data_IF_765922920447
#
_entry.id   IF_765922920447
#
_cell.length_a   1.000
_cell.length_b   1.000
_cell.length_c   1.000
_cell.angle_alpha   90.00
_cell.angle_beta   90.00
_cell.angle_gamma   90.00
#
_symmetry.space_group_name_H-M   'P 1'
#
loop_
_entity.id
_entity.type
_entity.pdbx_description
1 polymer ?
#
# COMPACT_ATOMS: atom_id res chain seq x y z
N UNK A 1 -19.31 10.84 23.17
CA UNK A 1 -19.16 11.81 22.31
C UNK A 1 -17.89 12.26 22.40
N UNK A 2 -17.32 12.46 20.78
CA UNK A 2 -16.36 12.29 19.77
C UNK A 2 -14.92 11.63 20.73
N UNK A 3 -14.68 10.86 19.93
CA UNK A 3 -13.35 10.46 19.77
C UNK A 3 -12.70 10.74 18.23
N UNK A 4 -11.91 11.96 18.81
CA UNK A 4 -11.11 12.66 17.88
C UNK A 4 -9.83 11.65 17.45
N UNK A 5 -10.04 11.23 16.61
CA UNK A 5 -9.52 10.03 15.65
C UNK A 5 -7.88 10.92 15.77
N UNK A 6 -6.81 10.78 16.66
CA UNK A 6 -5.39 11.03 16.76
C UNK A 6 -4.37 10.61 15.81
N UNK A 7 -4.58 11.88 14.93
CA UNK A 7 -3.86 11.85 13.78
C UNK A 7 -2.39 11.48 14.09
N UNK A 8 -2.01 12.03 15.18
CA UNK A 8 -0.64 11.61 15.33
C UNK A 8 -0.07 10.17 15.06
N UNK A 9 -0.75 9.31 15.65
CA UNK A 9 -0.60 7.92 15.77
C UNK A 9 -0.22 7.33 13.86
N UNK A 10 -0.46 8.30 13.17
CA UNK A 10 -0.66 8.05 11.39
C UNK A 10 0.83 8.44 11.34
N UNK A 11 1.52 9.41 11.75
CA UNK A 11 3.18 9.80 11.38
C UNK A 11 4.25 9.32 11.55
N UNK A 12 4.68 8.05 12.46
CA UNK A 12 5.90 7.79 12.61
C UNK A 12 5.99 6.13 13.62
N UNK A 13 6.17 5.47 12.64
CA UNK A 13 6.57 4.01 13.03
C UNK A 13 6.13 3.64 14.39
N UNK A 14 4.97 3.16 14.27
CA UNK A 14 4.49 1.73 15.40
C UNK A 14 5.71 1.00 15.65
N UNK A 15 5.24 0.40 16.57
CA UNK A 15 6.52 -0.61 17.01
C UNK A 15 6.48 -2.21 15.66
N UNK A 16 7.18 -2.73 15.92
CA UNK A 16 7.74 -3.87 15.28
C UNK A 16 6.44 -5.03 15.12
N UNK A 17 5.64 -4.88 16.08
CA UNK A 17 4.39 -5.74 15.88
C UNK A 17 3.38 -5.47 15.60
N UNK A 18 3.28 -3.74 15.73
CA UNK A 18 2.12 -3.20 14.54
C UNK A 18 2.74 -2.89 13.21
N UNK A 19 3.70 -2.89 13.02
CA UNK A 19 4.13 -3.21 11.99
C UNK A 19 4.20 -4.64 11.01
N UNK A 20 4.13 -5.45 11.78
CA UNK A 20 3.86 -6.48 11.50
C UNK A 20 2.19 -6.86 11.02
N UNK A 21 1.43 -6.14 12.21
CA UNK A 21 -0.04 -6.37 11.66
C UNK A 21 -0.34 -6.05 10.13
N UNK A 22 0.24 -4.76 10.28
CA UNK A 22 -0.04 -4.18 9.17
C UNK A 22 0.21 -4.58 7.90
N UNK A 23 1.23 -5.45 7.72
CA UNK A 23 1.46 -6.08 6.74
C UNK A 23 0.41 -7.33 6.37
N UNK A 24 0.33 -8.04 7.50
CA UNK A 24 -0.53 -9.21 7.28
C UNK A 24 -1.92 -8.42 6.92
N UNK A 25 -2.20 -7.44 7.69
CA UNK A 25 -3.65 -6.46 7.17
C UNK A 25 -3.61 -6.12 5.27
N UNK A 26 -2.53 -5.86 4.85
CA UNK A 26 -1.95 -5.46 3.40
C UNK A 26 -2.47 -7.03 2.48
N UNK A 27 -1.23 -8.29 2.85
CA UNK A 27 -1.40 -8.94 2.34
C UNK A 27 -3.11 -10.10 2.27
N UNK A 28 -3.87 -9.79 3.22
CA UNK A 28 -4.89 -9.93 3.04
C UNK A 28 -6.08 -9.36 2.10
N UNK A 29 -6.01 -8.29 2.11
CA UNK A 29 -6.61 -7.22 1.56
C UNK A 29 -6.22 -6.79 -0.26
N UNK A 30 -5.17 -7.56 -0.53
CA UNK A 30 -4.20 -7.52 -1.43
C UNK A 30 -3.12 -8.40 -2.18
N UNK A 31 -4.19 -9.55 -2.14
CA UNK A 31 -3.19 -11.05 -2.47
C UNK A 31 -2.71 -10.83 -3.75
N UNK A 32 -3.01 -9.92 -4.48
CA UNK A 32 -1.85 -9.65 -6.22
C UNK A 32 -0.70 -9.03 -5.98
N UNK A 33 -0.46 -8.80 -4.35
CA UNK A 33 0.78 -7.89 -3.98
C UNK A 33 1.45 -8.22 -3.08
N UNK A 34 2.89 -8.28 -2.89
CA UNK A 34 3.69 -8.25 -2.63
C UNK A 34 4.22 -7.28 -1.48
N UNK A 35 4.26 -7.35 -0.37
CA UNK A 35 4.69 -6.25 0.47
C UNK A 35 5.51 -6.33 1.76
N UNK A 36 6.84 -5.64 1.11
CA UNK A 36 7.87 -5.56 1.80
C UNK A 36 8.48 -4.17 2.48
N UNK A 37 9.11 -4.13 3.59
CA UNK A 37 9.65 -2.90 4.27
C UNK A 37 11.02 -2.78 4.36
N UNK A 38 11.56 -1.21 3.45
CA UNK A 38 12.32 -0.64 2.77
C UNK A 38 13.34 -0.24 4.11
N UNK A 39 14.24 -0.20 4.57
CA UNK A 39 15.46 0.82 5.44
C UNK A 39 14.95 2.23 5.20
N UNK A 40 15.08 2.41 4.18
CA UNK A 40 14.98 3.88 3.59
C UNK A 40 13.55 4.14 3.34
N UNK A 41 13.08 5.50 3.69
CA UNK A 41 12.25 6.29 3.15
C UNK A 41 11.42 6.43 1.39
N UNK A 42 10.26 6.25 1.16
CA UNK A 42 9.26 5.78 1.80
C UNK A 42 9.40 4.24 2.21
N UNK A 43 9.01 3.88 3.59
CA UNK A 43 9.57 2.55 4.26
C UNK A 43 8.39 1.32 3.67
N UNK A 44 7.22 1.69 3.14
CA UNK A 44 6.30 0.57 2.72
C UNK A 44 6.70 0.50 1.12
N UNK A 45 6.49 -1.08 0.83
CA UNK A 45 6.62 -0.96 -0.95
C UNK A 45 6.09 -2.47 -1.00
N UNK A 46 4.70 -2.10 -2.17
CA UNK A 46 4.15 -3.04 -2.57
C UNK A 46 4.71 -3.13 -4.31
N UNK A 47 5.08 -4.72 -4.12
CA UNK A 47 5.38 -5.10 -5.54
C UNK A 47 4.12 -6.00 -6.26
N UNK A 48 3.75 -5.86 -7.29
CA UNK A 48 2.89 -6.90 -8.25
C UNK A 48 3.52 -8.32 -8.25
N UNK A 49 2.54 -9.03 -7.88
CA UNK A 49 3.57 -10.71 -7.90
C UNK A 49 3.20 -10.82 -9.62
N UNK A 50 4.32 -11.36 -9.88
CA UNK A 50 5.05 -11.93 -11.17
C UNK A 50 4.03 -12.71 -11.94
N UNK A 51 3.46 -13.62 -11.16
CA UNK A 51 2.57 -14.55 -11.86
C UNK A 51 1.48 -14.21 -12.09
N UNK A 52 0.76 -13.32 -11.33
CA UNK A 52 -0.84 -12.51 -10.89
C UNK A 52 -0.79 -11.53 -12.49
N UNK A 53 0.54 -11.12 -13.42
CA UNK A 53 -0.34 -10.50 -14.37
C UNK A 53 0.81 -10.96 -15.44
N UNK A 54 1.32 -12.24 -15.59
CA UNK A 54 2.10 -12.13 -16.99
C UNK A 54 0.61 -12.42 -17.66
N UNK A 55 -0.31 -12.87 -17.43
CA UNK A 55 -1.25 -13.07 -18.54
C UNK A 55 -2.04 -11.60 -19.25
N UNK A 56 -1.42 -10.49 -18.39
CA UNK A 56 -2.15 -8.69 -18.20
C UNK A 56 -1.13 -8.27 -18.29
N UNK A 57 -0.58 -7.45 -18.76
CA UNK A 57 0.33 -6.32 -19.11
C UNK A 57 -0.21 -5.54 -18.05
N UNK A 58 0.56 -5.14 -17.47
CA UNK A 58 0.20 -4.22 -16.13
C UNK A 58 1.38 -2.51 -16.45
N UNK A 59 1.14 -1.92 -16.14
CA UNK A 59 1.45 -0.22 -16.01
C UNK A 59 2.25 0.20 -15.21
N UNK A 60 1.86 -0.48 -13.87
CA UNK A 60 2.24 -0.48 -12.45
C UNK A 60 2.33 -1.31 -12.21
N UNK A 61 3.81 -1.62 -11.67
CA UNK A 61 4.39 -2.33 -10.89
C UNK A 61 4.77 -2.70 -9.37
N UNK A 62 4.99 -1.28 -9.31
CA UNK A 62 5.24 -1.75 -8.04
C UNK A 62 4.72 0.33 -7.30
N UNK A 63 4.24 0.09 -5.97
CA UNK A 63 4.19 1.14 -5.26
C UNK A 63 4.53 1.25 -4.05
N UNK A 64 4.92 2.75 -3.76
CA UNK A 64 5.77 2.97 -2.53
C UNK A 64 4.88 3.65 -1.40
N UNK A 65 4.97 4.10 -0.72
CA UNK A 65 4.44 4.48 0.62
C UNK A 65 4.95 5.05 1.93
N UNK A 66 4.68 5.85 2.52
CA UNK A 66 5.40 6.78 3.92
C UNK A 66 4.65 5.64 5.18
N UNK A 67 3.19 5.38 5.50
CA UNK A 67 2.35 4.84 5.80
C UNK A 67 2.18 3.48 5.05
N UNK A 68 1.33 2.05 5.98
CA UNK A 68 0.54 0.85 5.32
C UNK A 68 -0.80 1.97 4.45
N UNK A 69 -1.56 2.81 5.22
CA UNK A 69 -2.40 3.28 4.73
C UNK A 69 -2.40 4.22 3.30
N UNK A 70 -0.96 5.05 2.83
CA UNK A 70 -0.72 5.67 1.76
C UNK A 70 -0.55 4.78 0.80
N UNK A 71 0.52 3.55 1.19
CA UNK A 71 0.41 2.47 0.39
C UNK A 71 -0.90 1.62 -0.13
N UNK A 72 -1.66 1.61 1.23
CA UNK A 72 -3.56 0.61 0.50
C UNK A 72 -4.54 1.73 -0.56
N UNK A 73 -4.63 3.00 -0.48
CA UNK A 73 -5.04 3.81 -0.95
C UNK A 73 -4.32 4.39 -2.70
N UNK A 74 -2.90 3.99 -2.60
CA UNK A 74 -2.70 3.66 -3.81
C UNK A 74 -2.88 2.71 -4.61
N UNK A 75 -2.65 1.86 -3.65
CA UNK A 75 -3.51 0.14 -4.98
C UNK A 75 -4.89 0.35 -5.29
N UNK A 76 -5.62 1.12 -4.06
CA UNK A 76 -7.15 0.80 -4.41
C UNK A 76 -7.11 1.95 -5.70
N UNK A 77 -6.39 2.89 -6.10
CA UNK A 77 -6.18 3.36 -7.47
C UNK A 77 -5.70 3.14 -8.43
N UNK A 78 -4.89 2.05 -8.50
CA UNK A 78 -4.18 1.56 -9.39
C UNK A 78 -5.04 0.77 -11.13
N UNK A 79 -6.23 0.15 -10.79
CA UNK A 79 -6.95 -0.51 -11.66
C UNK A 79 -7.55 0.60 -12.14
N UNK A 80 -8.25 2.23 -11.70
CA UNK A 80 -8.58 2.96 -12.01
C UNK A 80 -7.60 3.81 -13.05
N UNK A 81 -6.29 4.35 -12.89
CA UNK A 81 -5.29 4.27 -13.36
C UNK A 81 -4.69 3.80 -14.12
N UNK A 82 -4.31 2.58 -14.22
CA UNK A 82 -4.82 1.49 -15.65
C UNK A 82 -5.35 1.46 -16.74
N UNK A 83 -6.61 2.12 -16.39
CA UNK A 83 -7.63 2.20 -17.51
C UNK A 83 -7.81 3.93 -18.00
N UNK A 84 -7.02 4.45 -17.19
CA UNK A 84 -6.76 5.99 -18.22
C UNK A 84 -8.17 6.83 -17.49
N UNK A 85 -8.52 6.31 -16.51
CA UNK A 85 -10.06 7.32 -15.79
C UNK A 85 -9.36 7.50 -14.39
N UNK A 86 -7.93 8.14 -14.01
CA UNK A 86 -7.46 8.94 -12.91
C UNK A 86 -7.30 9.87 -13.38
N UNK A 87 -8.14 11.21 -12.47
CA UNK A 87 -7.64 12.98 -12.88
C UNK A 87 -7.05 13.41 -12.52
N UNK A 88 -5.93 12.34 -11.33
CA UNK A 88 -5.11 13.10 -10.82
C UNK A 88 -5.00 14.16 -10.07
N UNK A 89 -6.08 13.84 -9.10
CA UNK A 89 -5.94 15.08 -8.03
C UNK A 89 -6.14 14.72 -6.67
#
# INVERSE_FOLDING_TARGET
>A
MSQAVDLAALTSGGSREERMEDLESLRENFPGWRFDLSDVRPRWRAQRDYLAYYARPAAITEVRGNDPNEVARLLLRVPRAEAGLDEGR
#
